data_IF_092586812448
#
_entry.id   IF_092586812448
#
_cell.length_a   1.000
_cell.length_b   1.000
_cell.length_c   1.000
_cell.angle_alpha   90.00
_cell.angle_beta   90.00
_cell.angle_gamma   90.00
#
_symmetry.space_group_name_H-M   'P 1'
#
loop_
_entity.id
_entity.type
_entity.pdbx_description
1 polymer ?
#
# COMPACT_ATOMS: atom_id res chain seq x y z
N UNK A 1 -7.23 3.23 47.49
CA UNK A 1 -8.50 3.95 46.96
C UNK A 1 -8.31 5.26 46.78
N UNK A 2 -8.40 6.01 45.90
CA UNK A 2 -8.48 7.49 46.06
C UNK A 2 -9.72 7.53 45.27
N UNK A 3 -10.70 8.71 46.22
CA UNK A 3 -11.59 8.81 45.52
C UNK A 3 -11.60 10.46 44.77
N UNK A 4 -12.27 10.53 43.76
CA UNK A 4 -12.35 11.34 42.22
C UNK A 4 -13.72 12.36 42.66
N UNK A 5 -13.97 13.08 43.19
CA UNK A 5 -14.66 14.78 42.97
C UNK A 5 -15.01 15.02 41.72
N UNK A 6 -16.24 15.21 41.54
CA UNK A 6 -16.98 15.84 40.14
C UNK A 6 -17.25 16.81 40.83
N UNK A 7 -17.19 17.76 40.28
CA UNK A 7 -17.91 18.80 40.04
C UNK A 7 -18.71 19.09 38.55
N UNK A 8 -20.05 19.71 38.59
CA UNK A 8 -20.89 19.89 37.71
C UNK A 8 -20.68 21.60 37.25
N UNK A 9 -20.16 21.64 35.93
CA UNK A 9 -20.23 22.89 34.99
C UNK A 9 -21.55 23.12 34.60
N UNK A 10 -21.83 23.96 34.95
CA UNK A 10 -22.84 24.97 34.43
C UNK A 10 -22.99 25.48 32.95
N UNK A 11 -24.04 24.63 32.05
CA UNK A 11 -23.98 25.41 30.95
C UNK A 11 -24.72 26.63 30.77
N UNK A 12 -24.30 27.59 30.22
CA UNK A 12 -23.98 29.05 29.90
C UNK A 12 -25.04 28.93 28.48
N UNK A 13 -26.32 29.61 28.28
CA UNK A 13 -27.26 29.85 27.26
C UNK A 13 -26.80 30.19 25.74
N UNK A 14 -26.99 29.59 24.58
CA UNK A 14 -26.47 29.48 23.63
C UNK A 14 -27.60 31.09 22.98
N UNK A 15 -27.86 31.98 22.39
CA UNK A 15 -28.59 32.46 21.62
C UNK A 15 -28.16 32.08 20.42
N UNK A 16 -29.21 31.74 19.42
CA UNK A 16 -29.55 30.95 18.11
C UNK A 16 -29.03 31.98 17.17
N UNK A 17 -28.06 31.34 16.26
CA UNK A 17 -27.66 32.04 14.94
C UNK A 17 -28.81 31.46 14.22
N UNK A 18 -28.85 32.51 13.00
CA UNK A 18 -29.74 32.54 11.96
C UNK A 18 -29.08 30.85 10.91
N UNK A 19 -29.72 29.52 10.17
CA UNK A 19 -28.95 28.57 9.54
C UNK A 19 -28.74 29.82 8.30
N UNK A 20 -26.95 28.61 7.96
CA UNK A 20 -26.62 29.76 7.30
C UNK A 20 -27.72 29.13 5.82
N UNK A 21 -27.39 29.86 4.74
CA UNK A 21 -28.01 29.44 3.41
C UNK A 21 -27.66 28.21 2.78
N UNK A 22 -28.87 27.58 2.54
CA UNK A 22 -28.72 26.14 2.11
C UNK A 22 -27.40 25.68 1.01
N UNK A 23 -27.16 25.01 1.40
CA UNK A 23 -25.78 23.97 0.72
C UNK A 23 -26.12 23.78 -0.88
N UNK A 24 -25.49 24.11 -1.87
CA UNK A 24 -25.86 23.86 -3.30
C UNK A 24 -25.94 22.23 -2.97
N UNK A 25 -27.09 21.70 -3.10
CA UNK A 25 -27.16 20.46 -3.32
C UNK A 25 -26.26 19.62 -4.51
N UNK A 26 -25.11 19.01 -4.00
CA UNK A 26 -24.40 18.41 -4.88
C UNK A 26 -24.83 17.72 -6.16
N UNK A 27 -24.62 17.50 -7.24
CA UNK A 27 -25.13 17.05 -8.87
C UNK A 27 -25.08 15.52 -8.10
N UNK A 28 -26.37 15.12 -8.68
CA UNK A 28 -27.03 13.31 -8.55
C UNK A 28 -25.63 12.46 -8.99
N UNK A 29 -25.01 11.92 -7.50
CA UNK A 29 -23.86 11.26 -7.84
C UNK A 29 -24.51 9.56 -8.41
N UNK A 30 -24.06 9.26 -9.71
CA UNK A 30 -24.32 8.04 -10.01
C UNK A 30 -23.62 7.18 -9.00
N UNK A 31 -24.39 5.86 -8.68
CA UNK A 31 -23.53 5.07 -7.81
C UNK A 31 -24.17 3.63 -8.60
N UNK A 32 -22.84 3.03 -8.58
CA UNK A 32 -23.64 1.58 -9.32
C UNK A 32 -23.49 0.37 -7.90
N UNK A 33 -23.94 -0.09 -7.28
CA UNK A 33 -24.34 -0.28 -5.67
C UNK A 33 -24.25 -2.34 -6.03
N UNK A 34 -24.02 -2.86 -5.27
CA UNK A 34 -23.84 -4.71 -5.38
C UNK A 34 -24.00 -5.21 -3.72
N UNK A 35 -25.21 -5.35 -4.14
CA UNK A 35 -26.10 -5.57 -2.45
C UNK A 35 -25.68 -7.33 -2.57
N UNK A 36 -25.44 -7.94 -3.54
CA UNK A 36 -25.40 -9.47 -3.59
C UNK A 36 -23.98 -9.87 -4.61
N UNK A 37 -23.45 -11.97 -4.46
CA UNK A 37 -22.65 -11.85 -5.01
C UNK A 37 -22.73 -11.74 -6.83
N UNK A 38 -21.75 -10.92 -7.17
CA UNK A 38 -22.12 -10.40 -8.48
C UNK A 38 -20.34 -10.95 -9.26
N UNK A 39 -20.34 -11.66 -10.30
CA UNK A 39 -19.26 -11.74 -11.08
C UNK A 39 -19.36 -10.48 -12.27
N UNK A 40 -18.18 -9.72 -12.15
CA UNK A 40 -18.00 -9.00 -13.13
C UNK A 40 -16.72 -8.88 -14.55
N UNK A 41 -16.06 -10.09 -14.21
CA UNK A 41 -15.03 -10.98 -14.84
C UNK A 41 -13.50 -9.83 -14.54
N UNK A 42 -13.13 -10.58 -14.95
CA UNK A 42 -11.25 -10.44 -14.67
C UNK A 42 -10.58 -9.15 -15.33
N UNK A 43 -11.92 -7.90 -15.81
CA UNK A 43 -11.13 -6.66 -16.72
C UNK A 43 -12.26 -5.76 -16.78
N UNK A 44 -13.64 -5.53 -15.63
CA UNK A 44 -14.18 -5.27 -15.95
C UNK A 44 -13.93 -3.37 -16.32
N UNK A 45 -14.24 -2.72 -17.36
CA UNK A 45 -13.96 -1.84 -17.48
C UNK A 45 -15.79 -0.60 -16.85
N UNK A 46 -14.90 0.33 -15.79
CA UNK A 46 -15.53 0.99 -14.76
C UNK A 46 -15.90 2.29 -15.87
N UNK A 47 -17.75 2.29 -16.39
CA UNK A 47 -18.03 3.12 -16.73
C UNK A 47 -17.67 4.57 -16.04
N UNK A 48 -17.52 5.76 -17.24
CA UNK A 48 -17.19 7.47 -16.48
C UNK A 48 -18.23 7.45 -16.13
N UNK A 49 -19.18 7.38 -16.44
CA UNK A 49 -20.40 7.59 -15.89
C UNK A 49 -20.50 7.79 -14.29
N UNK A 50 -20.66 6.46 -13.53
CA UNK A 50 -20.18 5.93 -12.44
C UNK A 50 -19.04 7.10 -11.54
N UNK A 51 -19.83 7.55 -10.39
CA UNK A 51 -18.99 8.24 -9.32
C UNK A 51 -18.45 7.15 -8.33
N UNK A 52 -19.27 6.46 -8.27
CA UNK A 52 -18.99 5.90 -6.87
C UNK A 52 -19.61 3.94 -7.22
N UNK A 53 -18.85 3.13 -6.71
CA UNK A 53 -19.56 1.74 -6.33
C UNK A 53 -19.12 1.33 -5.21
N UNK A 54 -20.20 0.74 -4.68
CA UNK A 54 -20.15 0.08 -3.17
C UNK A 54 -20.54 -1.38 -3.30
N UNK A 55 -19.82 -2.04 -2.90
CA UNK A 55 -19.82 -3.50 -2.34
C UNK A 55 -20.69 -3.47 -0.59
N UNK A 56 -22.28 -4.01 -0.95
CA UNK A 56 -22.86 -4.30 0.11
C UNK A 56 -22.33 -5.22 1.66
N UNK A 57 -22.58 -5.26 2.36
CA UNK A 57 -22.58 -5.93 3.80
C UNK A 57 -22.32 -6.97 3.30
N UNK A 58 -21.93 -8.04 3.60
CA UNK A 58 -21.88 -9.69 2.74
C UNK A 58 -21.81 -9.72 1.67
N UNK A 59 -21.64 -9.01 0.66
CA UNK A 59 -21.47 -8.96 -0.98
C UNK A 59 -20.45 -9.13 -1.59
N UNK A 60 -20.38 -10.06 -1.95
CA UNK A 60 -19.22 -10.67 -2.97
C UNK A 60 -18.87 -9.86 -4.30
N UNK A 61 -18.31 -9.16 -4.64
CA UNK A 61 -17.63 -8.96 -6.48
C UNK A 61 -16.44 -9.22 -6.79
N UNK A 62 -16.69 -10.94 -7.62
CA UNK A 62 -15.90 -11.35 -8.06
C UNK A 62 -15.32 -10.84 -9.62
N UNK A 63 -14.25 -10.40 -9.63
CA UNK A 63 -13.61 -9.94 -11.10
C UNK A 63 -12.26 -8.52 -10.84
N UNK A 64 -12.30 -7.82 -11.31
CA UNK A 64 -11.72 -6.86 -11.48
C UNK A 64 -12.23 -5.56 -11.58
N UNK A 65 -11.91 -4.09 -10.78
CA UNK A 65 -12.54 -3.12 -11.72
C UNK A 65 -11.02 -2.52 -12.34
N UNK A 66 -11.13 -1.86 -13.76
CA UNK A 66 -10.37 -1.36 -14.26
C UNK A 66 -10.83 0.25 -15.04
N UNK A 67 -9.71 0.42 -14.23
CA UNK A 67 -10.59 2.37 -14.77
C UNK A 67 -9.95 2.61 -15.84
N UNK A 68 -10.40 3.29 -17.30
CA UNK A 68 -9.84 3.67 -18.37
C UNK A 68 -9.12 4.84 -18.14
N UNK A 69 -7.90 5.01 -18.96
CA UNK A 69 -7.05 6.39 -19.34
C UNK A 69 -8.07 7.12 -19.37
N UNK A 70 -9.10 7.59 -20.33
CA UNK A 70 -10.07 8.11 -20.56
C UNK A 70 -10.82 8.68 -19.50
N UNK A 71 -10.67 8.26 -18.34
CA UNK A 71 -11.38 8.62 -17.32
C UNK A 71 -11.09 10.03 -17.07
N UNK A 72 -12.05 11.11 -16.61
CA UNK A 72 -11.29 12.20 -16.39
C UNK A 72 -11.66 12.59 -15.00
N UNK A 73 -12.53 12.06 -14.34
CA UNK A 73 -13.57 12.61 -12.72
C UNK A 73 -12.40 11.14 -11.82
N UNK A 74 -12.90 11.98 -10.25
CA UNK A 74 -12.86 11.21 -9.78
C UNK A 74 -13.14 10.03 -9.40
N UNK A 75 -13.24 8.61 -9.29
CA UNK A 75 -13.83 7.83 -8.45
C UNK A 75 -13.35 7.10 -7.10
N UNK A 76 -14.47 6.93 -6.64
CA UNK A 76 -14.60 5.60 -4.68
C UNK A 76 -15.01 4.88 -5.12
N UNK A 77 -14.43 3.77 -4.96
CA UNK A 77 -14.78 2.41 -4.98
C UNK A 77 -14.75 2.30 -3.49
N UNK A 78 -15.61 1.48 -2.91
CA UNK A 78 -15.80 1.09 -1.28
C UNK A 78 -16.68 0.11 -0.82
N UNK A 79 -16.41 -0.93 -0.24
CA UNK A 79 -17.42 -1.59 0.91
C UNK A 79 -18.18 -0.61 1.79
N UNK A 80 -19.20 -1.08 2.31
CA UNK A 80 -20.02 -1.38 3.14
C UNK A 80 -19.37 -1.92 4.69
N UNK A 81 -18.77 -2.37 4.64
CA UNK A 81 -18.04 -3.29 5.92
C UNK A 81 -17.16 -3.79 5.46
N UNK A 82 -15.51 -3.63 6.15
CA UNK A 82 -14.28 -4.27 5.80
C UNK A 82 -14.18 -5.36 5.70
N UNK A 83 -14.69 -6.51 6.79
CA UNK A 83 -14.45 -7.59 6.33
C UNK A 83 -15.49 -8.52 5.46
N UNK A 84 -16.73 -8.15 5.54
CA UNK A 84 -17.91 -8.82 4.63
C UNK A 84 -17.80 -8.40 3.21
N UNK A 85 -18.16 -7.13 2.69
CA UNK A 85 -17.85 -6.56 1.64
C UNK A 85 -16.54 -6.65 0.91
N UNK A 86 -16.21 -7.74 -0.08
CA UNK A 86 -15.14 -8.85 -0.44
C UNK A 86 -15.28 -7.77 -1.98
N UNK A 87 -14.06 -7.79 -2.76
CA UNK A 87 -13.88 -7.89 -4.27
C UNK A 87 -12.60 -9.01 -4.44
N UNK A 88 -13.31 -9.86 -5.20
CA UNK A 88 -12.23 -11.49 -5.09
C UNK A 88 -12.18 -11.74 -6.70
N UNK A 89 -10.66 -12.09 -6.78
CA UNK A 89 -10.02 -11.92 -8.29
C UNK A 89 -10.84 -13.48 -8.69
N UNK A 90 -10.89 -14.16 -9.74
CA UNK A 90 -11.23 -14.78 -10.79
C UNK A 90 -11.07 -15.98 -10.42
N UNK A 91 -9.60 -16.11 -9.78
CA UNK A 91 -8.52 -17.33 -9.62
C UNK A 91 -7.81 -17.80 -10.64
N UNK A 92 -7.61 -16.82 -11.68
CA UNK A 92 -7.26 -17.31 -13.23
C UNK A 92 -4.95 -17.02 -12.88
N UNK A 93 -4.37 -18.20 -12.28
CA UNK A 93 -3.15 -18.19 -11.88
C UNK A 93 -2.41 -18.04 -12.84
N UNK A 94 -2.79 -18.61 -13.95
CA UNK A 94 -1.82 -18.64 -15.09
C UNK A 94 -1.29 -17.12 -15.48
N UNK A 95 -2.15 -16.25 -15.29
CA UNK A 95 -1.95 -14.24 -14.83
C UNK A 95 -0.84 -14.15 -13.88
N UNK A 96 -0.80 -14.18 -12.56
CA UNK A 96 0.03 -14.30 -11.74
C UNK A 96 1.23 -14.81 -11.92
N UNK A 97 1.57 -15.77 -12.83
CA UNK A 97 3.21 -15.81 -13.58
C UNK A 97 3.79 -15.62 -14.47
N UNK A 98 2.44 -14.84 -15.52
CA UNK A 98 2.63 -14.05 -16.78
C UNK A 98 3.67 -12.71 -16.43
N UNK A 99 4.57 -12.50 -17.58
CA UNK A 99 5.24 -11.49 -17.39
C UNK A 99 4.73 -10.51 -18.87
N UNK A 100 3.74 -10.61 -19.00
CA UNK A 100 2.86 -9.69 -20.14
C UNK A 100 3.24 -8.27 -19.15
N UNK A 101 3.32 -7.40 -19.67
CA UNK A 101 2.78 -6.32 -19.10
C UNK A 101 1.05 -5.66 -18.94
N UNK A 102 0.78 -6.33 -19.94
CA UNK A 102 -1.30 -6.44 -20.23
C UNK A 102 -1.56 -6.67 -19.14
N UNK A 103 -0.97 -7.51 -18.23
CA UNK A 103 -1.70 -8.48 -17.06
C UNK A 103 -2.01 -8.05 -15.82
N UNK A 104 -1.60 -6.64 -15.89
CA UNK A 104 -1.50 -5.68 -14.86
C UNK A 104 -3.09 -5.14 -14.75
N UNK A 105 -3.63 -5.25 -15.96
CA UNK A 105 -4.94 -4.65 -16.30
C UNK A 105 -6.19 -5.68 -15.51
N UNK A 106 -5.90 -7.00 -15.12
CA UNK A 106 -6.74 -7.81 -14.14
C UNK A 106 -6.30 -7.69 -12.36
N UNK A 107 -5.41 -6.78 -12.06
CA UNK A 107 -5.47 -6.49 -10.76
C UNK A 107 -6.92 -6.29 -10.17
N UNK A 108 -7.18 -6.56 -9.07
CA UNK A 108 -8.57 -5.94 -8.30
C UNK A 108 -8.83 -4.64 -8.35
N UNK A 109 -8.12 -4.35 -8.10
CA UNK A 109 -7.89 -2.69 -9.11
C UNK A 109 -6.98 -1.87 -9.75
N UNK A 110 -7.27 -1.72 -11.11
CA UNK A 110 -6.36 -0.88 -11.92
C UNK A 110 -6.76 0.38 -12.51
N UNK A 111 -5.59 1.45 -11.70
CA UNK A 111 -6.43 2.63 -12.71
C UNK A 111 -5.01 3.31 -13.65
N UNK A 112 -5.88 3.23 -15.20
CA UNK A 112 -4.71 3.83 -16.16
C UNK A 112 -5.02 4.98 -16.71
N UNK A 113 -6.02 5.89 -15.29
CA UNK A 113 -6.09 7.53 -15.30
C UNK A 113 -5.55 8.18 -14.85
N UNK A 114 -5.28 9.69 -14.89
CA UNK A 114 -4.74 10.22 -13.88
C UNK A 114 -5.79 11.08 -13.09
N UNK A 115 -7.21 10.69 -13.02
CA UNK A 115 -7.81 11.22 -11.87
C UNK A 115 -7.64 10.29 -10.74
N UNK A 116 -7.79 10.72 -10.01
CA UNK A 116 -7.66 10.50 -7.83
C UNK A 116 -9.11 9.03 -8.11
N UNK A 117 -8.01 7.87 -7.75
CA UNK A 117 -9.09 6.82 -7.45
C UNK A 117 -8.99 6.65 -5.87
N UNK A 118 -9.91 6.61 -5.34
CA UNK A 118 -10.31 6.18 -4.10
C UNK A 118 -10.53 4.86 -3.68
N UNK A 119 -9.91 3.77 -3.20
CA UNK A 119 -10.72 2.46 -2.32
C UNK A 119 -10.47 2.46 -0.81
N UNK A 120 -11.79 2.33 -0.96
CA UNK A 120 -11.84 1.54 1.02
C UNK A 120 -13.00 0.92 2.04
N UNK A 121 -12.78 0.59 3.05
CA UNK A 121 -13.75 -0.12 3.85
C UNK A 121 -14.34 -1.14 3.10
N UNK A 122 -13.38 -2.06 2.56
CA UNK A 122 -13.26 -3.12 2.00
C UNK A 122 -12.08 -4.68 2.07
N UNK A 123 -12.42 -6.13 1.79
CA UNK A 123 -11.47 -6.63 1.72
C UNK A 123 -11.01 -6.87 0.26
N UNK A 124 -10.13 -6.91 -0.51
CA UNK A 124 -9.38 -7.18 -1.47
C UNK A 124 -8.55 -8.61 -1.48
N UNK A 125 -8.83 -9.85 -2.13
CA UNK A 125 -9.28 -11.04 -1.84
C UNK A 125 -8.01 -11.71 -2.93
N UNK A 126 -7.56 -12.36 -3.10
CA UNK A 126 -6.93 -13.14 -4.25
C UNK A 126 -7.25 -13.11 -5.20
N UNK A 127 -6.31 -11.95 -5.58
CA UNK A 127 -6.57 -10.49 -7.13
C UNK A 127 -6.09 -11.71 -8.20
N UNK A 128 -6.33 -11.86 -9.48
CA UNK A 128 -5.51 -11.94 -10.68
C UNK A 128 -3.73 -12.11 -11.07
N UNK A 129 -4.01 -10.59 -10.58
CA UNK A 129 -2.05 -10.49 -10.64
C UNK A 129 -2.27 -9.34 -9.25
N UNK A 130 -2.37 -7.67 -9.25
CA UNK A 130 -1.96 -7.17 -7.31
C UNK A 130 -3.35 -7.11 -7.50
N UNK A 131 -3.05 -6.43 -5.86
CA UNK A 131 -4.59 -5.54 -5.29
C UNK A 131 -4.70 -4.49 -6.13
N UNK A 132 -4.00 -3.12 -5.71
CA UNK A 132 -4.44 -2.16 -6.08
C UNK A 132 -3.13 -1.37 -6.69
N UNK A 133 -3.35 -0.80 -7.59
CA UNK A 133 -3.00 0.17 -8.75
C UNK A 133 -3.34 0.85 -9.17
N UNK A 134 -2.79 2.41 -9.34
CA UNK A 134 -2.96 3.54 -10.04
C UNK A 134 -1.92 4.02 -10.63
N UNK A 135 -2.24 4.78 -11.94
CA UNK A 135 -1.36 5.58 -12.43
C UNK A 135 -1.14 7.17 -12.41
N UNK A 136 -2.37 6.98 -11.94
CA UNK A 136 -2.77 8.57 -11.15
C UNK A 136 -2.67 8.11 -9.34
N UNK A 137 -3.12 9.31 -8.79
CA UNK A 137 -2.96 9.52 -7.35
C UNK A 137 -3.97 8.71 -6.56
N UNK A 138 -3.79 7.87 -5.71
CA UNK A 138 -4.60 6.88 -5.29
C UNK A 138 -4.71 7.13 -3.85
N UNK A 139 -5.76 7.09 -3.40
CA UNK A 139 -5.78 6.81 -1.73
C UNK A 139 -6.94 5.66 -1.32
N UNK A 140 -5.81 4.69 -0.15
CA UNK A 140 -6.65 3.55 0.06
C UNK A 140 -6.79 3.43 1.68
N UNK A 141 -7.94 3.38 2.20
CA UNK A 141 -8.14 3.50 3.27
C UNK A 141 -8.77 2.10 4.27
N UNK A 142 -8.86 1.77 5.31
CA UNK A 142 -9.74 0.87 5.41
C UNK A 142 -9.51 0.11 5.11
N UNK A 143 -8.68 -0.73 4.24
CA UNK A 143 -8.64 -1.95 3.81
C UNK A 143 -8.06 -3.04 4.59
N UNK A 144 -8.48 -4.29 3.82
CA UNK A 144 -7.49 -5.43 3.95
C UNK A 144 -7.35 -5.91 3.03
N UNK A 145 -6.06 -6.25 2.61
CA UNK A 145 -5.65 -7.21 1.27
C UNK A 145 -5.41 -8.63 1.83
N UNK A 146 -5.30 -9.59 0.66
CA UNK A 146 -4.73 -10.98 1.31
C UNK A 146 -4.97 -11.55 0.01
N UNK A 147 -3.74 -12.19 0.11
CA UNK A 147 -3.57 -13.66 -0.39
C UNK A 147 -3.26 -14.75 0.21
N UNK A 148 -4.21 -15.46 -0.20
CA UNK A 148 -4.38 -17.19 0.86
C UNK A 148 -4.04 -18.31 0.00
N UNK A 149 -3.38 -18.13 -1.43
CA UNK A 149 -2.96 -19.25 -2.15
C UNK A 149 -1.86 -19.34 -2.11
N UNK A 150 -0.89 -18.43 -1.93
CA UNK A 150 0.18 -18.11 -1.62
C UNK A 150 1.10 -17.61 -2.99
N UNK A 151 0.65 -17.18 -3.72
CA UNK A 151 1.19 -17.19 -5.30
C UNK A 151 1.93 -15.46 -4.97
N UNK A 152 3.02 -15.77 -5.84
CA UNK A 152 3.71 -14.58 -6.32
C UNK A 152 3.31 -13.31 -7.30
N UNK A 153 3.38 -12.38 -6.98
CA UNK A 153 2.88 -10.98 -8.10
C UNK A 153 1.68 -10.64 -7.19
N UNK A 154 1.27 -10.64 -5.92
CA UNK A 154 0.15 -10.19 -5.70
C UNK A 154 0.46 -9.02 -5.20
N UNK A 155 1.46 -8.30 -5.38
CA UNK A 155 1.58 -6.86 -4.85
C UNK A 155 0.46 -6.23 -4.36
N UNK A 156 0.71 -5.26 -3.16
CA UNK A 156 -0.54 -4.66 -2.51
C UNK A 156 -0.72 -3.63 -3.22
N UNK A 157 0.03 -2.08 -3.01
CA UNK A 157 -0.18 -0.80 -3.41
C UNK A 157 1.10 -0.30 -3.98
N UNK A 158 0.88 0.39 -4.90
CA UNK A 158 1.46 1.40 -5.94
C UNK A 158 0.66 2.26 -6.43
N UNK A 159 0.71 3.89 -6.27
CA UNK A 159 0.17 5.36 -6.77
C UNK A 159 1.06 6.06 -7.70
N UNK A 160 0.37 6.71 -7.85
CA UNK A 160 1.27 8.06 -8.48
C UNK A 160 1.71 8.90 -7.08
N UNK A 161 1.81 10.28 -7.78
CA UNK A 161 2.10 11.12 -6.89
C UNK A 161 1.13 11.57 -5.84
N UNK A 162 1.55 11.72 -4.52
CA UNK A 162 0.61 12.26 -3.49
C UNK A 162 -0.50 10.95 -3.33
N UNK A 163 -0.30 9.67 -3.23
CA UNK A 163 -0.60 8.21 -2.73
C UNK A 163 -0.76 8.57 -1.68
N UNK A 164 -1.90 7.71 -0.54
CA UNK A 164 -2.29 7.57 0.54
C UNK A 164 -2.59 6.43 0.84
N UNK A 165 -2.15 5.49 2.03
CA UNK A 165 -2.30 4.30 2.31
C UNK A 165 -2.95 4.73 4.00
N UNK A 166 -3.91 4.38 4.04
CA UNK A 166 -4.27 4.29 5.81
C UNK A 166 -5.15 3.52 6.41
N UNK A 167 -4.23 3.01 7.32
CA UNK A 167 -5.09 1.81 8.00
C UNK A 167 -5.67 0.78 7.19
N UNK A 168 -4.57 0.01 7.18
CA UNK A 168 -4.35 -0.85 5.98
C UNK A 168 -3.38 -2.35 6.64
N UNK A 169 -4.34 -3.63 6.35
CA UNK A 169 -3.35 -4.73 6.57
C UNK A 169 -2.98 -5.38 5.22
N UNK A 170 -1.85 -5.47 4.65
CA UNK A 170 -1.30 -6.04 3.55
C UNK A 170 -0.90 -7.57 3.71
N UNK A 171 -1.61 -8.64 3.65
CA UNK A 171 -0.85 -9.73 3.34
C UNK A 171 -0.53 -10.45 1.89
N UNK A 172 0.57 -10.40 1.58
CA UNK A 172 0.73 -10.35 0.40
C UNK A 172 1.98 -11.19 -0.01
N UNK A 173 1.79 -11.85 -1.53
CA UNK A 173 3.18 -12.91 -1.73
C UNK A 173 4.04 -12.24 -2.35
N UNK A 174 4.13 -10.87 -2.42
CA UNK A 174 5.04 -10.05 -3.20
C UNK A 174 5.21 -8.57 -2.46
N UNK A 175 5.62 -7.66 -3.32
CA UNK A 175 5.90 -6.29 -3.16
C UNK A 175 5.13 -5.42 -2.51
N UNK A 176 4.65 -4.86 -0.98
CA UNK A 176 3.41 -4.49 -0.46
C UNK A 176 3.36 -3.20 -0.84
N UNK A 177 4.33 -2.05 -0.54
CA UNK A 177 3.73 -0.88 -0.72
C UNK A 177 5.11 -0.20 -1.80
N UNK A 178 4.41 0.71 -2.77
CA UNK A 178 5.48 0.82 -4.22
C UNK A 178 5.59 2.45 -4.18
N UNK A 179 6.95 2.41 -3.52
CA UNK A 179 7.68 4.45 -3.62
C UNK A 179 8.33 4.75 -4.45
N UNK A 180 7.56 4.44 -5.69
CA UNK A 180 7.40 5.01 -7.09
C UNK A 180 7.23 6.19 -7.68
N UNK A 181 6.46 7.03 -6.97
CA UNK A 181 6.42 8.42 -7.14
C UNK A 181 6.46 9.52 -5.96
N UNK A 182 6.05 10.86 -5.92
CA UNK A 182 6.30 11.66 -4.77
C UNK A 182 5.17 11.85 -4.15
N UNK A 183 5.20 12.33 -3.12
CA UNK A 183 4.96 12.89 -1.51
C UNK A 183 3.65 11.75 -1.20
N UNK A 184 4.40 10.87 -1.37
CA UNK A 184 3.38 9.81 -0.77
C UNK A 184 3.43 9.48 0.82
N UNK A 185 1.72 9.10 1.49
CA UNK A 185 1.83 8.79 3.13
C UNK A 185 1.36 7.80 3.41
N UNK A 186 2.22 6.75 3.56
CA UNK A 186 1.91 5.22 4.69
C UNK A 186 1.85 5.56 5.91
N UNK A 187 0.49 5.62 6.43
CA UNK A 187 0.00 5.60 7.98
C UNK A 187 -0.73 4.29 8.79
N UNK A 188 -0.60 4.05 9.96
CA UNK A 188 -0.72 2.81 10.21
C UNK A 188 -1.41 1.65 9.28
N UNK A 189 -0.23 0.92 8.70
CA UNK A 189 -0.16 -0.24 7.60
C UNK A 189 0.31 -0.91 8.76
N UNK A 190 -0.18 -2.40 8.67
CA UNK A 190 0.60 -3.53 8.76
C UNK A 190 0.74 -4.66 7.85
N UNK A 191 2.06 -5.04 7.40
CA UNK A 191 2.07 -5.75 6.59
C UNK A 191 2.61 -7.09 6.75
N UNK A 192 2.26 -8.10 6.59
CA UNK A 192 2.45 -9.59 6.41
C UNK A 192 3.46 -10.29 5.42
N UNK A 193 4.90 -10.04 5.83
CA UNK A 193 5.77 -10.48 4.68
C UNK A 193 6.01 -11.84 4.61
N UNK A 194 5.30 -12.42 3.48
CA UNK A 194 5.52 -14.27 3.55
C UNK A 194 6.62 -14.62 2.84
N UNK A 195 7.69 -13.79 2.20
CA UNK A 195 9.22 -14.61 1.20
C UNK A 195 9.37 -13.47 0.27
N UNK A 196 8.37 -13.44 -0.78
CA UNK A 196 8.65 -12.98 -1.84
C UNK A 196 8.49 -10.97 -1.96
N UNK A 197 9.14 -10.21 -2.55
CA UNK A 197 8.92 -9.20 -2.75
C UNK A 197 9.42 -8.51 -1.42
N UNK A 198 9.46 -6.95 -1.24
CA UNK A 198 9.95 -6.12 -0.13
C UNK A 198 8.37 -5.74 0.38
N UNK A 199 8.14 -5.51 1.73
CA UNK A 199 6.97 -4.62 2.40
C UNK A 199 7.35 -3.20 1.76
N UNK A 200 8.55 -2.29 1.84
CA UNK A 200 8.77 -1.60 0.77
C UNK A 200 9.64 -1.19 -0.28
N UNK A 201 9.03 -0.98 -0.97
CA UNK A 201 9.83 -1.39 -2.75
C UNK A 201 10.40 -0.11 -3.39
N UNK A 202 11.24 0.97 -4.01
CA UNK A 202 11.64 1.40 -4.04
C UNK A 202 11.41 1.32 -6.04
N UNK A 203 12.03 0.38 -6.56
CA UNK A 203 11.96 0.31 -8.05
C UNK A 203 11.98 -1.26 -8.50
N UNK A 204 12.54 -1.22 -9.71
CA UNK A 204 12.70 -2.42 -10.55
C UNK A 204 13.92 -1.93 -11.45
N UNK A 205 13.17 -0.90 -11.91
CA UNK A 205 13.92 0.02 -13.18
C UNK A 205 14.65 1.54 -13.11
N UNK A 206 13.20 2.26 -13.23
CA UNK A 206 13.57 3.86 -13.16
C UNK A 206 12.96 4.54 -12.54
N UNK A 207 12.19 3.46 -11.70
CA UNK A 207 11.60 4.76 -10.15
C UNK A 207 12.06 5.43 -9.49
N UNK A 208 11.89 6.30 -9.05
CA UNK A 208 12.39 6.80 -8.10
C UNK A 208 11.31 7.92 -7.14
N UNK A 209 11.15 8.47 -6.26
CA UNK A 209 9.66 8.46 -5.05
C UNK A 209 10.12 8.91 -3.93
N UNK A 210 9.39 9.52 -3.13
CA UNK A 210 9.50 9.87 -1.35
C UNK A 210 7.75 9.14 -0.65
N UNK A 211 8.47 9.16 0.59
CA UNK A 211 7.16 8.70 1.15
C UNK A 211 7.34 9.18 2.56
N UNK A 212 6.42 9.67 2.95
CA UNK A 212 6.30 9.54 4.93
C UNK A 212 5.30 8.34 5.35
N UNK A 213 6.11 7.55 6.05
CA UNK A 213 5.85 6.50 6.97
C UNK A 213 5.60 6.88 8.57
N UNK A 214 4.40 6.41 8.98
CA UNK A 214 4.10 6.53 10.40
C UNK A 214 2.85 5.45 10.69
N UNK A 215 3.85 4.51 11.88
CA UNK A 215 3.41 3.10 12.51
C UNK A 215 3.10 2.04 11.32
N UNK A 216 4.41 1.94 11.13
CA UNK A 216 4.35 0.89 10.12
C UNK A 216 4.45 -0.36 10.96
N UNK A 217 3.56 -1.88 10.65
CA UNK A 217 4.25 -2.74 11.42
C UNK A 217 4.67 -3.95 10.55
N UNK A 218 5.77 -4.72 10.12
CA UNK A 218 5.38 -5.72 9.80
C UNK A 218 6.22 -6.96 10.12
N UNK A 219 5.57 -7.92 9.62
CA UNK A 219 5.52 -9.28 10.53
C UNK A 219 6.01 -10.28 9.62
N UNK A 220 7.05 -10.87 10.07
CA UNK A 220 7.44 -11.97 9.30
C UNK A 220 7.11 -13.00 8.91
N UNK A 221 6.69 -13.82 7.84
CA UNK A 221 5.85 -15.11 7.91
C UNK A 221 6.73 -15.90 7.22
N UNK A 222 7.56 -16.12 6.73
CA UNK A 222 8.39 -17.19 6.17
C UNK A 222 9.64 -18.24 6.90
N UNK A 223 9.47 -19.12 7.39
CA UNK A 223 10.60 -19.89 8.47
C UNK A 223 11.99 -19.96 7.03
N UNK A 224 11.70 -19.57 5.88
CA UNK A 224 12.77 -19.26 5.01
C UNK A 224 13.50 -19.03 4.60
N UNK A 225 14.62 -18.21 3.96
CA UNK A 225 15.03 -16.66 3.37
C UNK A 225 13.93 -15.92 2.68
N UNK A 226 14.25 -14.80 2.84
CA UNK A 226 13.76 -14.15 1.96
C UNK A 226 14.65 -13.46 0.82
N UNK A 227 13.69 -13.17 -0.25
CA UNK A 227 14.65 -12.61 -1.14
C UNK A 227 14.65 -11.27 -1.26
N UNK A 228 14.02 -10.65 -0.71
CA UNK A 228 14.73 -8.93 -0.71
C UNK A 228 14.03 -8.81 1.21
N UNK A 229 14.82 -7.67 1.68
CA UNK A 229 14.36 -7.27 2.95
C UNK A 229 13.55 -6.33 2.87
N UNK A 230 13.05 -5.68 4.24
CA UNK A 230 12.10 -4.93 4.42
C UNK A 230 11.76 -3.74 3.44
N UNK A 231 12.74 -3.35 3.19
CA UNK A 231 13.03 -1.79 2.34
C UNK A 231 14.15 -2.38 1.09
N UNK A 232 13.76 -2.31 0.12
CA UNK A 232 14.51 -3.07 -1.06
C UNK A 232 14.50 -1.68 -2.46
N UNK A 233 15.74 -1.94 -2.95
CA UNK A 233 15.57 -1.43 -4.26
C UNK A 233 16.29 -2.68 -5.19
N UNK A 234 15.03 -2.88 -5.86
CA UNK A 234 15.41 -4.34 -7.01
C UNK A 234 16.66 -4.42 -8.32
N UNK A 235 16.15 -3.21 -8.63
CA UNK A 235 16.64 -3.12 -9.61
C UNK A 235 17.10 -1.82 -10.50
N UNK A 236 18.09 -1.19 -11.29
CA UNK A 236 17.84 -0.41 -11.88
C UNK A 236 17.83 -0.43 -13.18
N UNK A 237 17.31 0.16 -14.29
CA UNK A 237 17.62 0.12 -15.56
C UNK A 237 18.85 1.07 -16.21
N UNK A 238 19.23 0.57 -16.87
CA UNK A 238 20.36 1.13 -17.79
C UNK A 238 20.22 2.29 -18.38
N UNK A 239 20.98 3.63 -18.40
CA UNK A 239 20.85 5.01 -18.78
C UNK A 239 19.71 5.89 -17.88
N UNK A 240 19.69 5.36 -16.65
CA UNK A 240 18.95 5.91 -15.64
C UNK A 240 19.31 7.26 -15.15
N UNK A 241 20.83 6.97 -15.07
CA UNK A 241 21.50 8.05 -13.97
C UNK A 241 21.21 7.70 -12.45
N UNK A 242 21.68 8.66 -11.57
CA UNK A 242 21.58 8.44 -10.06
C UNK A 242 20.45 8.22 -10.16
N UNK A 243 19.25 7.38 -9.00
CA UNK A 243 18.06 7.36 -8.75
C UNK A 243 18.11 7.32 -7.49
N UNK A 244 17.16 8.39 -6.89
CA UNK A 244 17.12 8.98 -5.04
C UNK A 244 15.89 8.55 -4.79
N UNK A 245 15.66 8.24 -3.58
CA UNK A 245 14.45 7.97 -2.68
C UNK A 245 14.71 8.18 -1.21
N UNK A 246 13.82 9.28 -0.88
CA UNK A 246 13.80 9.95 0.01
C UNK A 246 12.54 9.28 0.98
N UNK A 247 12.95 8.78 2.43
CA UNK A 247 11.92 8.29 3.44
C UNK A 247 12.07 8.85 4.82
N UNK A 248 10.56 9.42 5.18
CA UNK A 248 10.39 9.25 6.63
C UNK A 248 9.85 8.32 7.48
N UNK A 249 10.65 8.12 8.32
CA UNK A 249 9.88 6.78 9.35
C UNK A 249 9.30 7.21 10.66
N UNK A 250 8.17 7.17 10.99
CA UNK A 250 8.14 7.36 12.25
C UNK A 250 7.21 5.91 12.87
N UNK A 251 7.83 5.67 13.48
CA UNK A 251 7.23 4.19 14.51
C UNK A 251 7.08 2.93 13.68
N UNK A 252 7.95 2.56 13.75
CA UNK A 252 8.40 1.47 12.63
C UNK A 252 8.55 -0.15 13.74
N UNK A 253 7.75 -1.22 13.49
CA UNK A 253 7.99 -2.30 13.89
C UNK A 253 8.34 -3.25 13.49
N UNK A 254 9.33 -4.21 13.59
CA UNK A 254 9.94 -5.44 13.05
C UNK A 254 9.54 -6.46 13.70
N UNK A 255 8.23 -7.41 13.86
CA UNK A 255 7.99 -8.46 14.31
C UNK A 255 8.54 -9.90 13.97
N UNK A 256 8.96 -10.54 14.32
CA UNK A 256 9.51 -11.80 13.89
C UNK A 256 8.55 -12.98 15.50
N UNK A 257 7.54 -13.91 14.87
CA UNK A 257 7.22 -14.82 15.38
C UNK A 257 8.38 -16.21 15.15
N UNK A 258 8.05 -17.03 16.56
CA UNK A 258 8.51 -18.08 16.85
C UNK A 258 8.78 -18.97 15.27
N UNK A 259 9.81 -20.02 14.88
CA UNK A 259 10.12 -20.65 13.89
C UNK A 259 9.93 -19.49 12.67
N UNK A 260 9.71 -18.40 12.64
CA UNK A 260 10.02 -17.32 11.56
C UNK A 260 11.44 -17.24 10.93
N UNK A 261 12.13 -16.31 10.28
CA UNK A 261 13.28 -16.11 9.43
C UNK A 261 13.55 -14.71 9.89
N UNK A 262 13.93 -14.21 10.00
CA UNK A 262 13.96 -12.47 10.05
C UNK A 262 14.63 -11.84 8.84
N UNK A 263 14.18 -11.11 8.06
CA UNK A 263 14.11 -10.30 6.66
C UNK A 263 15.16 -9.72 7.11
N UNK A 264 16.01 -9.35 6.04
CA UNK A 264 17.13 -8.32 5.89
C UNK A 264 16.14 -6.99 6.34
N UNK A 265 16.77 -5.77 6.89
CA UNK A 265 16.72 -4.71 6.60
C UNK A 265 16.17 -4.31 5.85
N UNK A 266 17.35 -3.71 4.39
CA UNK A 266 17.84 -3.47 3.45
C UNK A 266 18.13 -4.32 2.41
N UNK A 267 17.71 -4.00 1.24
CA UNK A 267 18.64 -4.65 0.22
C UNK A 267 18.17 -4.17 -0.86
N UNK A 268 19.41 -4.41 -1.91
CA UNK A 268 19.90 -3.44 -2.66
C UNK A 268 20.49 -4.53 -4.19
N UNK A 269 19.76 -4.31 -5.07
CA UNK A 269 19.84 -5.28 -6.13
C UNK A 269 19.17 -6.70 -5.95
N UNK A 270 19.45 -7.64 -6.94
CA UNK A 270 18.38 -8.72 -7.25
C UNK A 270 19.79 -10.21 -7.85
N UNK A 271 19.44 -11.24 -7.83
CA UNK A 271 20.35 -12.28 -8.62
C UNK A 271 20.75 -11.83 -10.00
N UNK A 272 19.73 -10.99 -10.33
CA UNK A 272 20.21 -10.96 -12.01
C UNK A 272 20.00 -9.58 -11.84
N UNK A 273 19.84 -8.63 -11.27
CA UNK A 273 19.77 -7.21 -11.49
C UNK A 273 20.86 -6.20 -10.49
N UNK A 274 21.45 -5.20 -10.94
CA UNK A 274 22.51 -4.06 -10.51
C UNK A 274 21.77 -3.71 -10.37
N UNK A 275 22.00 -2.40 -8.77
CA UNK A 275 21.50 -1.03 -8.68
C UNK A 275 23.47 -0.72 -9.10
N UNK A 276 23.19 0.28 -9.91
CA UNK A 276 24.68 0.91 -10.36
C UNK A 276 25.19 2.33 -9.64
N UNK A 277 24.02 2.99 -9.31
CA UNK A 277 24.04 4.34 -8.51
C UNK A 277 22.52 4.66 -8.15
N UNK A 278 22.49 4.37 -7.10
CA UNK A 278 20.94 4.75 -5.99
C UNK A 278 21.42 5.34 -4.86
N UNK A 279 20.80 6.07 -4.01
CA UNK A 279 20.95 6.78 -2.96
C UNK A 279 19.12 6.72 -2.28
N UNK A 280 19.46 5.97 -0.78
CA UNK A 280 17.68 6.20 -0.27
C UNK A 280 18.63 6.59 1.13
N UNK A 281 17.75 7.66 1.05
CA UNK A 281 17.88 8.72 2.57
C UNK A 281 16.67 8.27 3.27
N UNK A 282 17.06 7.22 4.61
CA UNK A 282 15.85 7.04 5.63
C UNK A 282 16.44 7.54 7.12
N UNK A 283 15.02 8.39 7.42
CA UNK A 283 15.45 9.29 8.87
C UNK A 283 14.10 8.46 9.53
N UNK A 284 14.39 8.77 10.88
CA UNK A 284 13.40 8.49 12.01
C UNK A 284 13.39 6.90 12.03
N UNK A 285 14.31 6.06 11.02
CA UNK A 285 14.06 4.41 11.98
C UNK A 285 14.63 4.13 13.37
N UNK A 286 15.06 5.29 13.74
CA UNK A 286 15.26 5.08 15.64
C UNK A 286 14.43 5.77 16.38
N UNK A 287 13.31 5.79 15.67
CA UNK A 287 12.60 6.97 16.80
C UNK A 287 11.61 5.61 17.16
N UNK A 288 11.10 6.17 18.18
CA UNK A 288 9.98 5.39 19.07
C UNK A 288 10.56 4.52 19.98
N UNK A 289 9.61 4.09 20.98
CA UNK A 289 9.80 3.01 22.49
C UNK A 289 8.65 1.50 21.90
N UNK A 290 9.29 0.42 22.04
CA UNK A 290 11.24 0.23 22.02
C UNK A 290 11.33 0.57 20.87
N UNK A 291 12.61 1.03 20.86
CA UNK A 291 13.95 1.85 19.59
C UNK A 291 13.96 0.02 18.85
N UNK A 292 13.64 -0.12 17.60
CA UNK A 292 13.59 -0.99 16.63
C UNK A 292 15.19 -1.33 16.69
N UNK A 293 16.02 -0.62 16.47
CA UNK A 293 17.50 -0.40 16.47
C UNK A 293 18.41 0.53 17.32
N UNK A 294 19.02 0.00 17.76
CA UNK A 294 20.02 0.53 18.96
C UNK A 294 21.35 1.72 18.04
N UNK A 295 22.21 1.26 16.74
CA UNK A 295 23.30 2.15 16.72
C UNK A 295 22.99 2.02 14.74
N UNK A 296 23.35 2.90 14.15
CA UNK A 296 24.25 2.81 12.81
C UNK A 296 24.80 1.08 12.26
N UNK A 297 25.41 0.83 12.98
CA UNK A 297 26.35 -0.48 13.02
C UNK A 297 25.42 -1.31 12.74
N UNK A 298 24.38 -1.49 13.85
CA UNK A 298 23.11 -2.76 13.51
C UNK A 298 22.37 -2.90 12.49
N UNK A 299 22.37 -1.48 11.86
CA UNK A 299 21.81 -0.74 10.70
C UNK A 299 22.23 -1.94 9.64
N UNK A 300 23.53 -1.10 9.16
CA UNK A 300 24.54 -1.41 8.50
C UNK A 300 24.65 -3.29 8.45
N UNK A 301 24.87 -4.04 9.91
CA UNK A 301 25.13 -5.79 9.80
C UNK A 301 23.59 -5.82 9.22
N UNK A 302 22.60 -5.26 8.95
CA UNK A 302 20.92 -5.71 8.27
C UNK A 302 21.52 -5.79 6.87
N UNK A 303 21.80 -4.59 6.26
CA UNK A 303 21.78 -4.23 5.08
C UNK A 303 22.49 -5.47 3.91
N UNK A 304 22.18 -5.85 2.95
CA UNK A 304 22.15 -6.82 2.16
C UNK A 304 22.53 -5.87 0.63
N UNK A 305 24.11 -6.36 0.12
CA UNK A 305 24.01 -5.67 -1.06
C UNK A 305 24.29 -7.11 -2.33
N UNK A 306 23.11 -6.81 -2.99
CA UNK A 306 23.38 -8.38 -4.06
C UNK A 306 24.48 -7.69 -5.68
N UNK A 307 25.01 -8.30 -6.10
CA UNK A 307 25.67 -8.48 -7.60
C UNK A 307 26.43 -6.97 -7.24
N UNK A 308 27.37 -7.02 -6.34
CA UNK A 308 28.24 -5.21 -6.28
C UNK A 308 27.17 -4.25 -6.36
N UNK A 309 26.10 -4.08 -5.74
CA UNK A 309 25.32 -3.07 -5.80
C UNK A 309 25.75 -1.87 -5.03
N UNK A 310 26.17 -0.76 -6.06
CA UNK A 310 26.25 0.52 -5.49
C UNK A 310 25.20 1.44 -5.09
N UNK A 311 24.75 1.24 -3.91
CA UNK A 311 23.76 2.13 -3.03
C UNK A 311 24.31 2.72 -2.18
N UNK A 312 24.05 4.13 -2.19
CA UNK A 312 24.57 4.90 -0.85
C UNK A 312 22.73 4.87 0.12
N UNK A 313 23.02 4.52 1.24
CA UNK A 313 22.29 4.41 2.37
C UNK A 313 22.37 5.84 3.44
N UNK A 314 21.85 6.21 4.01
CA UNK A 314 22.03 7.58 4.75
C UNK A 314 20.54 7.46 5.67
N UNK A 315 21.02 6.64 7.17
CA UNK A 315 20.44 6.87 7.85
C UNK A 315 20.90 7.92 8.83
N UNK A 316 20.15 8.85 9.85
CA UNK A 316 20.76 9.52 10.88
C UNK A 316 21.52 8.28 12.03
N UNK A 317 22.50 8.90 12.76
CA UNK A 317 22.76 7.73 13.93
C UNK A 317 21.56 7.89 14.86
N UNK A 318 21.41 6.68 15.31
CA UNK A 318 20.28 6.14 16.24
C UNK A 318 21.60 6.83 17.60
N UNK A 319 21.26 8.03 18.27
CA UNK A 319 21.58 8.09 19.40
C UNK A 319 20.55 8.16 20.51
#
# INVERSE_FOLDING_TARGET
MRTILLFPLACAACVGAAPPAGTPTAPNRIVQRYDADTVVGSKFAVPDAWDEIVIGPGATVRGSFLIPDTRAKPLLIRGADRETSRLVGMGDLDRNTATDPNVRDRSGVMSFSKARVTVSTLTSLDPDKFHILARGPLTVEHVTMRETRGEATTDGVGGGDGTIVRDVLIDSFDDALKVYSGGMLFEDVTIVHNRNGAPIQFGWGAEKGDATIRNLTVIANSPARYNQGVFARAGQREGTGRLATDITIEGFRLVVPDGMARPPLFTFGRRNGRVSDAKVTVTGLCSGNPKPFATRAEIDAKTTRLNDSLAELLTPDCR
#
